data_IF_976073829937
#
_entry.id   IF_976073829937
#
_cell.length_a   1.000
_cell.length_b   1.000
_cell.length_c   1.000
_cell.angle_alpha   90.00
_cell.angle_beta   90.00
_cell.angle_gamma   90.00
#
_symmetry.space_group_name_H-M   'P 1'
#
loop_
_entity.id
_entity.type
_entity.pdbx_description
1 polymer ?
#
# COMPACT_ATOMS: atom_id res chain seq x y z
N UNK A 1 3.68 -12.49 14.42
CA UNK A 1 2.29 -11.74 14.75
C UNK A 1 1.46 -12.92 13.72
N UNK A 2 0.06 -12.82 13.92
CA UNK A 2 -0.66 -14.29 13.21
C UNK A 2 -0.98 -13.49 11.75
N UNK A 3 -1.27 -14.63 10.40
CA UNK A 3 -0.89 -14.15 9.07
C UNK A 3 -2.55 -13.10 9.10
N UNK A 4 -3.17 -13.70 9.43
CA UNK A 4 -4.19 -12.44 9.25
C UNK A 4 -4.01 -11.15 9.77
N UNK A 5 -3.27 -10.69 10.43
CA UNK A 5 -2.72 -9.21 11.14
C UNK A 5 -2.41 -8.74 10.04
N UNK A 6 -0.91 -9.89 9.30
CA UNK A 6 0.06 -9.49 8.20
C UNK A 6 -0.83 -9.38 7.36
N UNK A 7 -1.77 -9.48 6.71
CA UNK A 7 -2.78 -9.36 5.90
C UNK A 7 -3.80 -8.25 5.82
N UNK A 8 -4.48 -7.94 7.12
CA UNK A 8 -4.99 -6.92 7.19
C UNK A 8 -3.92 -5.82 7.02
N UNK A 9 -3.10 -5.73 7.91
CA UNK A 9 -1.96 -4.38 7.55
C UNK A 9 -1.79 -4.26 6.15
N UNK A 10 -1.59 -5.15 5.51
CA UNK A 10 -0.88 -5.11 4.16
C UNK A 10 -2.08 -4.31 3.55
N UNK A 11 -3.76 -4.86 3.53
CA UNK A 11 -4.47 -4.51 2.99
C UNK A 11 -4.75 -2.91 3.15
N UNK A 12 -5.02 -2.17 4.30
CA UNK A 12 -4.95 -0.69 5.19
C UNK A 12 -3.78 -0.03 3.88
N UNK A 13 -2.67 -0.69 4.25
CA UNK A 13 -1.39 0.18 3.45
C UNK A 13 -1.58 0.27 1.90
N UNK A 14 -2.06 -1.03 1.16
CA UNK A 14 -2.45 -0.78 -0.13
C UNK A 14 -3.70 0.22 -0.06
N UNK A 15 -4.45 0.21 0.50
CA UNK A 15 -5.62 1.39 0.62
C UNK A 15 -4.95 2.97 0.83
N UNK A 16 -4.24 3.03 2.12
CA UNK A 16 -3.22 4.24 1.92
C UNK A 16 -2.43 4.59 0.93
N UNK A 17 -1.95 3.60 0.47
CA UNK A 17 -1.35 3.82 -1.13
C UNK A 17 -1.73 4.40 -2.11
N UNK A 18 -2.75 3.64 -2.49
CA UNK A 18 -3.87 3.98 -3.56
C UNK A 18 -4.18 5.22 -3.29
N UNK A 19 -4.96 5.90 -2.28
CA UNK A 19 -5.39 7.07 -1.69
C UNK A 19 -4.32 8.05 -2.14
N UNK A 20 -3.16 8.19 -1.59
CA UNK A 20 -1.99 8.83 -1.64
C UNK A 20 -1.67 9.15 -2.75
N UNK A 21 -1.74 8.14 -4.03
CA UNK A 21 -1.47 8.08 -5.02
C UNK A 21 -2.29 8.74 -5.82
N UNK A 22 -3.60 8.49 -5.89
CA UNK A 22 -4.93 9.57 -6.17
C UNK A 22 -4.77 11.05 -6.15
N UNK A 23 -4.23 11.46 -4.28
CA UNK A 23 -4.09 12.55 -4.32
C UNK A 23 -3.34 13.40 -5.02
N UNK A 24 -1.96 12.89 -4.79
CA UNK A 24 -0.91 13.11 -5.67
C UNK A 24 -0.65 13.50 -7.18
N UNK A 25 -1.76 12.73 -7.66
CA UNK A 25 -1.83 12.82 -9.52
C UNK A 25 -2.88 13.62 -9.39
N UNK A 26 -4.20 13.86 -8.54
CA UNK A 26 -4.76 15.32 -8.81
C UNK A 26 -4.29 16.39 -8.86
N UNK A 27 -3.56 16.40 -7.69
CA UNK A 27 -2.59 18.10 -7.43
C UNK A 27 -1.63 18.00 -8.28
N UNK A 28 -0.87 17.17 -9.46
CA UNK A 28 0.05 17.48 -9.81
C UNK A 28 -0.53 17.50 -11.81
N UNK A 29 -1.91 16.73 -11.95
CA UNK A 29 -2.15 16.79 -13.36
C UNK A 29 -3.52 17.65 -13.32
N UNK A 30 -4.11 18.11 -12.76
CA UNK A 30 -5.70 18.45 -12.63
C UNK A 30 -6.79 16.81 -12.98
N UNK A 31 -6.31 16.05 -13.24
CA UNK A 31 -6.71 15.27 -13.74
C UNK A 31 -7.24 13.73 -12.74
N UNK A 32 -8.73 13.13 -13.11
CA UNK A 32 -8.95 11.92 -12.56
C UNK A 32 -8.19 10.89 -12.98
N UNK A 33 -7.16 10.14 -11.75
CA UNK A 33 -5.89 8.73 -11.72
C UNK A 33 -6.63 7.56 -12.44
N UNK A 34 -6.27 7.20 -14.12
CA UNK A 34 -6.92 6.65 -14.05
C UNK A 34 -6.67 5.25 -13.45
N UNK A 35 -8.20 4.41 -13.38
CA UNK A 35 -8.11 3.26 -12.50
C UNK A 35 -7.07 2.18 -12.41
N UNK A 36 -6.52 2.01 -13.68
CA UNK A 36 -5.83 1.07 -13.67
C UNK A 36 -3.92 1.59 -13.20
N UNK A 37 -3.97 2.69 -12.91
CA UNK A 37 -2.92 3.33 -12.36
C UNK A 37 -2.88 3.44 -10.78
N UNK A 38 -4.32 3.65 -10.07
CA UNK A 38 -4.57 3.55 -8.72
C UNK A 38 -3.99 2.25 -8.18
N UNK A 39 -4.71 0.72 -9.14
CA UNK A 39 -4.51 -0.38 -8.65
C UNK A 39 -2.91 -0.82 -8.82
N UNK A 40 -2.46 -0.09 -10.01
CA UNK A 40 -0.65 -0.39 -10.00
C UNK A 40 -0.22 -0.15 -8.65
N UNK A 41 -0.36 1.30 -8.82
CA UNK A 41 0.28 2.28 -7.03
C UNK A 41 0.27 1.23 -5.85
N UNK A 42 -1.27 0.45 -5.44
CA UNK A 42 -1.66 0.01 -4.25
C UNK A 42 -0.91 -1.59 -4.27
N UNK A 43 -0.77 -2.13 -5.66
CA UNK A 43 -0.53 -3.13 -5.81
C UNK A 43 1.68 -3.28 -5.59
N UNK A 44 2.04 -2.55 -6.15
CA UNK A 44 3.72 -1.63 -5.93
C UNK A 44 4.05 -1.54 -4.10
N UNK A 45 3.17 -0.61 -3.75
CA UNK A 45 2.89 -1.01 -2.37
C UNK A 45 3.21 -1.88 -1.52
N UNK A 46 2.39 -3.13 -2.11
CA UNK A 46 2.09 -4.31 -1.21
C UNK A 46 3.64 -4.80 -0.76
N UNK A 47 5.02 -4.93 -1.98
CA UNK A 47 6.06 -4.93 -1.66
C UNK A 47 6.19 -4.68 -0.51
N UNK A 48 7.18 -3.52 -0.82
CA UNK A 48 7.56 -2.97 0.83
C UNK A 48 6.97 -3.10 2.03
N UNK A 49 5.59 -3.15 1.82
CA UNK A 49 4.98 -2.90 3.48
C UNK A 49 5.05 -4.27 3.83
N UNK A 50 5.09 -5.69 2.57
CA UNK A 50 5.55 -7.32 2.91
C UNK A 50 6.78 -7.38 3.74
N UNK A 51 7.96 -6.77 2.95
CA UNK A 51 8.99 -6.46 3.80
C UNK A 51 9.37 -6.02 5.34
N UNK A 52 8.58 -4.82 5.50
CA UNK A 52 8.47 -4.45 6.42
C UNK A 52 7.93 -5.41 7.74
N UNK A 53 6.75 -5.48 7.55
CA UNK A 53 6.29 -6.60 8.21
C UNK A 53 7.00 -7.77 8.22
N UNK A 54 7.69 -8.29 7.74
CA UNK A 54 8.70 -9.46 7.85
C UNK A 54 9.61 -9.28 9.02
N UNK A 55 10.27 -7.76 8.65
CA UNK A 55 11.75 -7.42 9.37
C UNK A 55 11.12 -7.07 11.03
N UNK A 56 9.65 -6.35 11.24
CA UNK A 56 9.21 -6.34 12.43
C UNK A 56 8.91 -7.82 13.06
N UNK A 57 8.38 -8.89 12.70
CA UNK A 57 7.95 -9.72 12.83
C UNK A 57 9.46 -10.38 12.81
N UNK A 58 10.33 -10.64 12.68
CA UNK A 58 11.86 -11.53 12.59
C UNK A 58 12.23 -10.53 14.12
N UNK A 59 11.95 -9.21 14.54
CA UNK A 59 12.33 -8.50 15.79
C UNK A 59 11.50 -8.25 16.80
N UNK A 60 10.52 -9.97 16.91
CA UNK A 60 9.86 -9.90 18.02
C UNK A 60 10.22 -11.30 18.10
N UNK A 61 10.93 -11.21 19.32
CA UNK A 61 11.66 -12.54 20.35
C UNK A 61 10.54 -13.86 20.46
#
# INVERSE_FOLDING_TARGET
MKLWQKLLITLVAMLLASYAAGRLWLLAFDFLLPSYLAGVSGGLAAIPVWELLRWIDKKQP
#
